data_IF_128946310960
#
_entry.id   IF_128946310960
#
_cell.length_a   1.000
_cell.length_b   1.000
_cell.length_c   1.000
_cell.angle_alpha   90.00
_cell.angle_beta   90.00
_cell.angle_gamma   90.00
#
_symmetry.space_group_name_H-M   'P 1'
#
loop_
_entity.id
_entity.type
_entity.pdbx_description
1 polymer ?
#
# COMPACT_ATOMS: atom_id res chain seq x y z
N UNK A 1 6.94 39.66 4.08
CA UNK A 1 6.00 40.09 2.94
C UNK A 1 4.52 39.95 3.27
N UNK A 2 3.88 40.16 4.48
CA UNK A 2 3.08 41.02 4.38
C UNK A 2 2.84 42.17 4.89
N UNK A 3 4.11 43.05 4.62
CA UNK A 3 3.59 44.47 4.63
C UNK A 3 3.63 45.02 3.34
N UNK A 4 3.83 44.06 2.32
CA UNK A 4 3.90 44.45 0.64
C UNK A 4 2.52 44.08 0.40
N UNK A 5 1.73 44.25 1.49
CA UNK A 5 0.31 43.59 0.95
C UNK A 5 -0.69 44.27 1.68
N UNK A 6 -0.17 44.98 3.03
CA UNK A 6 -1.13 45.52 3.86
C UNK A 6 -1.21 44.48 4.76
N UNK A 7 -1.50 43.37 4.61
CA UNK A 7 -1.68 42.44 5.76
C UNK A 7 -0.57 41.65 7.21
N UNK A 8 -1.01 42.01 8.03
CA UNK A 8 -0.15 41.39 9.35
C UNK A 8 0.46 40.26 8.69
N UNK A 9 2.13 39.98 9.00
CA UNK A 9 2.60 38.81 8.42
C UNK A 9 2.42 37.88 9.40
N UNK A 10 2.10 37.58 10.49
CA UNK A 10 1.61 36.20 11.06
C UNK A 10 0.27 35.74 10.12
N UNK A 11 -0.71 36.79 9.72
CA UNK A 11 -1.97 36.07 8.61
C UNK A 11 -1.18 36.27 7.15
N UNK A 12 0.06 36.43 6.37
CA UNK A 12 0.22 36.02 5.53
C UNK A 12 1.02 34.47 5.78
N UNK A 13 1.60 34.06 7.09
CA UNK A 13 2.41 33.16 7.43
C UNK A 13 1.02 31.65 7.24
N UNK A 14 0.33 32.46 7.91
CA UNK A 14 -0.56 30.96 7.95
C UNK A 14 -1.60 30.56 6.30
N UNK A 15 -1.95 31.67 5.75
CA UNK A 15 -2.24 32.21 4.54
C UNK A 15 -1.55 31.33 3.02
N UNK A 16 -0.12 31.25 3.71
CA UNK A 16 1.33 30.56 2.92
C UNK A 16 1.22 28.96 3.08
N UNK A 17 0.52 28.86 4.82
CA UNK A 17 0.55 27.17 4.92
C UNK A 17 -1.10 26.74 4.73
N UNK A 18 -1.48 27.28 4.80
CA UNK A 18 -2.88 26.99 4.43
C UNK A 18 -2.87 26.91 3.06
N UNK A 19 -1.98 27.54 1.75
CA UNK A 19 -2.10 26.77 0.35
C UNK A 19 -1.68 25.99 0.35
N UNK A 20 0.07 25.86 1.24
CA UNK A 20 0.86 24.52 0.87
C UNK A 20 -0.31 23.59 1.31
N UNK A 21 -0.69 23.17 2.72
CA UNK A 21 -2.01 22.43 2.54
C UNK A 21 -2.89 22.04 1.81
N UNK A 22 -3.76 22.97 0.95
CA UNK A 22 -4.47 22.29 0.45
C UNK A 22 -3.93 22.42 -1.18
N UNK A 23 -2.83 22.74 -1.59
CA UNK A 23 -2.14 22.42 -2.81
C UNK A 23 -2.21 20.57 -2.59
N UNK A 24 -1.26 20.41 -1.53
CA UNK A 24 -0.72 18.90 -1.06
C UNK A 24 -1.91 17.96 -1.26
N UNK A 25 -2.81 18.65 -0.51
CA UNK A 25 -4.23 17.25 -0.72
C UNK A 25 -4.80 17.30 -1.97
N UNK A 26 -5.10 18.40 -2.74
CA UNK A 26 -5.39 18.42 -3.82
C UNK A 26 -4.49 17.30 -4.67
N UNK A 27 -3.34 17.57 -4.66
CA UNK A 27 -2.25 16.66 -5.02
C UNK A 27 -2.56 14.94 -4.75
N UNK A 28 -2.92 15.12 -3.64
CA UNK A 28 -2.92 13.77 -2.86
C UNK A 28 -4.09 13.20 -3.67
N UNK A 29 -5.31 13.70 -3.67
CA UNK A 29 -6.58 13.13 -4.15
C UNK A 29 -6.46 12.96 -5.87
N UNK A 30 -5.88 13.84 -6.38
CA UNK A 30 -5.62 13.46 -7.48
C UNK A 30 -5.32 12.32 -7.93
N UNK A 31 -3.80 12.52 -7.58
CA UNK A 31 -2.69 11.13 -7.85
C UNK A 31 -3.32 9.90 -7.25
N UNK A 32 -4.28 9.69 -6.09
CA UNK A 32 -4.67 8.32 -5.84
C UNK A 32 -6.17 8.49 -6.21
N UNK A 33 -7.49 9.11 -7.13
CA UNK A 33 -7.82 8.95 -8.30
C UNK A 33 -7.38 7.96 -9.47
N UNK A 34 -6.29 8.99 -9.77
CA UNK A 34 -5.82 8.30 -10.91
C UNK A 34 -4.89 6.90 -11.32
N UNK A 35 -4.38 6.62 -10.15
CA UNK A 35 -3.98 5.34 -9.34
C UNK A 35 -5.08 4.44 -9.38
N UNK A 36 -5.95 4.86 -9.05
CA UNK A 36 -7.16 3.64 -8.65
C UNK A 36 -8.17 3.64 -10.11
N UNK A 37 -7.87 4.01 -10.93
CA UNK A 37 -8.70 4.58 -12.38
C UNK A 37 -7.44 3.62 -13.01
N UNK A 38 -6.17 3.91 -13.61
CA UNK A 38 -5.15 2.90 -13.29
C UNK A 38 -5.51 1.43 -13.98
N UNK A 39 -5.78 1.35 -12.56
CA UNK A 39 -5.47 -0.10 -11.77
C UNK A 39 -6.83 -1.00 -12.32
N UNK A 40 -8.30 -0.11 -12.38
CA UNK A 40 -9.33 -0.28 -12.51
C UNK A 40 -9.27 -0.90 -14.17
N UNK A 41 -8.67 0.11 -15.15
CA UNK A 41 -8.38 -0.50 -16.71
C UNK A 41 -7.37 -1.35 -16.75
N UNK A 42 -6.15 -1.21 -16.19
CA UNK A 42 -5.28 -2.70 -16.75
C UNK A 42 -5.40 -3.62 -15.94
N UNK A 43 -6.76 -4.30 -15.08
CA UNK A 43 -6.98 -5.41 -14.57
C UNK A 43 -8.56 -5.94 -14.40
N UNK A 44 -8.83 -7.11 -14.48
CA UNK A 44 -9.93 -7.67 -13.87
C UNK A 44 -9.76 -7.52 -12.44
N UNK A 45 -10.88 -7.39 -11.73
CA UNK A 45 -11.43 -7.73 -10.56
C UNK A 45 -10.92 -8.97 -9.93
N UNK A 46 -11.01 -9.48 -9.00
CA UNK A 46 -10.76 -10.83 -8.24
C UNK A 46 -11.82 -11.06 -7.82
N UNK A 47 -12.40 -12.34 -7.54
CA UNK A 47 -13.14 -12.85 -6.21
C UNK A 47 -11.90 -13.36 -5.47
N UNK A 48 -12.07 -13.31 -3.80
CA UNK A 48 -11.38 -14.15 -2.89
C UNK A 48 -10.77 -15.41 -3.43
N UNK A 49 -11.49 -16.36 -3.74
CA UNK A 49 -11.25 -17.83 -4.39
C UNK A 49 -10.36 -17.71 -5.45
N UNK A 50 -10.47 -16.95 -6.18
CA UNK A 50 -9.77 -16.51 -7.42
C UNK A 50 -8.51 -15.95 -7.45
N UNK A 51 -8.03 -15.28 -6.10
CA UNK A 51 -6.57 -13.94 -6.25
C UNK A 51 -6.03 -15.49 -5.15
N UNK A 52 -7.02 -16.27 -4.67
CA UNK A 52 -5.88 -17.78 -3.25
C UNK A 52 -5.30 -18.25 -5.35
N UNK A 53 -5.92 -19.20 -5.30
CA UNK A 53 -5.93 -19.69 -6.98
C UNK A 53 -4.52 -18.82 -7.89
N UNK A 54 -4.99 -17.57 -7.58
CA UNK A 54 -3.77 -16.97 -9.06
C UNK A 54 -2.76 -17.14 -7.88
N UNK A 55 -2.41 -17.06 -6.98
CA UNK A 55 -1.24 -16.58 -5.66
C UNK A 55 -0.76 -18.32 -5.80
N UNK A 56 -1.65 -19.24 -5.48
CA UNK A 56 -1.26 -20.77 -5.27
C UNK A 56 0.34 -20.78 -6.01
N UNK A 57 0.62 -20.67 -7.15
CA UNK A 57 2.13 -21.06 -7.79
C UNK A 57 3.32 -20.20 -6.81
N UNK A 58 3.11 -19.47 -5.73
CA UNK A 58 4.10 -18.51 -5.94
C UNK A 58 3.82 -18.67 -4.27
N UNK A 59 2.66 -19.12 -3.35
CA UNK A 59 3.06 -18.88 -1.80
C UNK A 59 1.68 -19.63 -1.49
N UNK A 60 1.93 -20.31 0.00
CA UNK A 60 0.77 -21.08 0.66
C UNK A 60 -0.56 -20.29 0.95
N UNK A 61 -1.69 -21.30 0.48
CA UNK A 61 -2.87 -20.83 1.22
C UNK A 61 -3.16 -19.57 1.93
N UNK A 62 -2.45 -19.87 3.06
CA UNK A 62 -2.33 -18.97 4.55
C UNK A 62 -1.75 -17.97 4.05
N UNK A 63 -0.65 -17.84 3.35
CA UNK A 63 -0.25 -16.65 3.02
C UNK A 63 -1.15 -15.34 2.35
N UNK A 64 -2.20 -16.21 1.04
CA UNK A 64 -2.62 -15.97 0.35
C UNK A 64 -3.79 -14.90 0.94
N UNK A 65 -4.40 -15.84 1.81
CA UNK A 65 -5.94 -15.55 2.57
C UNK A 65 -5.14 -14.23 3.89
N UNK A 66 -4.12 -14.13 3.91
CA UNK A 66 -3.43 -12.88 4.74
C UNK A 66 -3.27 -11.58 4.14
N UNK A 67 -2.91 -11.73 3.09
CA UNK A 67 -2.30 -10.53 1.86
C UNK A 67 -3.73 -10.32 1.38
N UNK A 68 -4.90 -10.93 0.99
CA UNK A 68 -5.78 -10.64 0.73
C UNK A 68 -6.68 -9.93 1.70
N UNK A 69 -6.91 -10.57 3.17
CA UNK A 69 -7.41 -10.14 4.44
C UNK A 69 -6.85 -8.95 4.30
N UNK A 70 -5.78 -7.94 4.21
CA UNK A 70 -5.11 -7.10 4.73
C UNK A 70 -4.97 -5.95 3.28
N UNK A 71 -4.72 -6.45 2.59
CA UNK A 71 -5.08 -5.87 1.32
C UNK A 71 -6.16 -4.52 1.06
N UNK A 72 -7.49 -6.53 1.36
CA UNK A 72 -8.64 -5.47 0.32
C UNK A 72 -9.40 -4.40 1.62
N UNK A 73 -8.29 -3.87 2.34
CA UNK A 73 -8.53 -2.69 3.50
C UNK A 73 -8.28 -1.70 2.79
N UNK A 74 -6.93 -1.75 1.97
CA UNK A 74 -6.57 -0.29 0.81
C UNK A 74 -7.15 -0.14 -0.17
N UNK A 75 -7.56 -1.20 -0.42
CA UNK A 75 -8.15 -0.93 -1.74
C UNK A 75 -9.63 -0.24 -2.02
N UNK A 76 -9.32 0.54 -3.31
CA UNK A 76 -10.68 1.24 -3.63
C UNK A 76 -12.37 0.63 -3.23
N UNK A 77 -13.32 0.95 -2.69
CA UNK A 77 -14.84 0.24 -2.25
C UNK A 77 -14.95 -0.18 -3.71
N UNK A 78 -14.74 -0.06 -4.94
CA UNK A 78 -15.33 -1.06 -6.46
C UNK A 78 -14.25 -1.66 -6.32
N UNK A 79 -12.52 -2.26 -6.39
CA UNK A 79 -11.99 -2.61 -6.98
C UNK A 79 -11.61 -3.88 -5.92
N UNK A 80 -10.88 -4.99 -6.03
CA UNK A 80 -10.50 -5.90 -5.12
C UNK A 80 -9.30 -6.45 -5.23
N UNK A 81 -7.99 -6.79 -4.21
CA UNK A 81 -6.78 -7.29 -4.16
C UNK A 81 -6.70 -8.36 -5.52
N UNK A 82 -5.41 -7.63 -6.65
CA UNK A 82 -4.69 -8.52 -7.65
C UNK A 82 -3.49 -9.09 -7.39
N UNK A 83 -3.03 -9.83 -7.47
CA UNK A 83 -1.37 -10.37 -7.01
C UNK A 83 -0.26 -9.59 -8.01
N UNK A 84 -0.53 -9.32 -9.09
CA UNK A 84 0.00 -7.91 -9.60
C UNK A 84 -0.10 -6.36 -9.32
N UNK A 85 -0.92 -6.29 -8.38
CA UNK A 85 -1.07 -4.90 -7.59
C UNK A 85 0.30 -4.31 -7.37
N UNK A 86 0.90 -3.46 -7.41
CA UNK A 86 2.24 -2.71 -6.77
C UNK A 86 1.82 -1.99 -5.52
N UNK A 87 2.06 -2.83 -4.72
CA UNK A 87 1.49 -2.07 -2.79
C UNK A 87 1.43 -0.27 -2.65
N UNK A 88 3.20 -0.09 -3.20
CA UNK A 88 2.96 1.52 -2.63
C UNK A 88 2.91 2.05 -4.73
N UNK A 89 2.58 1.97 -5.49
CA UNK A 89 2.19 2.63 -6.42
C UNK A 89 0.86 2.63 -6.41
N UNK A 90 0.18 1.53 -6.41
CA UNK A 90 -1.05 1.15 -6.96
C UNK A 90 -2.01 1.31 -5.92
N UNK A 91 -1.55 0.33 -4.43
CA UNK A 91 -2.57 1.03 -3.53
C UNK A 91 -2.16 1.67 -2.49
N UNK A 92 -0.97 2.54 -2.96
CA UNK A 92 -0.27 4.00 -1.85
C UNK A 92 -1.00 3.32 -0.61
N UNK A 93 -0.18 2.20 -0.38
CA UNK A 93 -0.35 1.60 1.17
C UNK A 93 1.52 2.83 1.86
N UNK A 94 0.93 2.32 3.32
CA UNK A 94 2.63 2.93 3.56
C UNK A 94 3.56 2.57 3.27
N UNK A 95 4.63 2.81 3.31
CA UNK A 95 6.27 1.86 3.66
C UNK A 95 6.35 1.39 5.06
N UNK A 96 6.12 2.39 5.93
CA UNK A 96 5.59 1.62 7.44
C UNK A 96 5.09 0.53 7.44
N UNK A 97 4.12 0.59 6.93
CA UNK A 97 3.08 -0.60 7.17
C UNK A 97 3.45 -1.63 6.44
N UNK A 98 4.11 -1.82 5.50
CA UNK A 98 4.69 -3.13 4.45
C UNK A 98 5.83 -3.32 5.22
N UNK A 99 6.48 -2.36 6.00
CA UNK A 99 7.78 -2.57 6.02
C UNK A 99 8.25 -3.19 7.33
N UNK A 100 7.04 -3.01 8.65
CA UNK A 100 6.74 -3.07 9.99
C UNK A 100 5.27 -3.95 10.61
N UNK A 101 4.41 -3.32 9.97
CA UNK A 101 3.16 -3.92 10.37
C UNK A 101 2.41 -5.28 9.98
N UNK A 102 2.39 -5.17 8.48
CA UNK A 102 2.25 -6.62 8.03
C UNK A 102 3.20 -8.17 8.22
N UNK A 103 4.34 -7.48 8.00
CA UNK A 103 5.44 -8.45 8.72
C UNK A 103 5.37 -9.06 10.09
N UNK A 104 5.24 -8.26 11.01
CA UNK A 104 4.70 -8.56 12.17
C UNK A 104 3.89 -8.89 12.57
N UNK A 105 2.34 -8.71 11.75
CA UNK A 105 1.14 -9.25 12.01
C UNK A 105 1.24 -10.75 11.36
N UNK A 106 2.04 -10.48 10.87
CA UNK A 106 2.47 -12.71 10.02
C UNK A 106 3.23 -13.44 10.80
N UNK A 107 4.18 -12.89 11.38
CA UNK A 107 4.97 -13.34 12.30
C UNK A 107 4.41 -13.80 13.55
N UNK A 108 3.49 -12.82 14.32
CA UNK A 108 3.14 -12.84 15.38
C UNK A 108 1.14 -14.20 15.58
N UNK A 109 1.20 -14.29 14.03
CA UNK A 109 -0.02 -15.55 13.69
C UNK A 109 0.68 -16.76 13.55
N UNK A 110 1.70 -16.61 12.93
CA UNK A 110 2.72 -18.24 12.77
C UNK A 110 3.32 -18.72 13.97
N UNK A 111 3.66 -17.73 15.28
CA UNK A 111 4.12 -18.13 16.36
C UNK A 111 5.69 -18.02 16.16
N UNK A 112 6.33 -17.26 15.59
CA UNK A 112 7.77 -16.50 15.35
C UNK A 112 7.81 -15.05 15.01
N UNK A 113 8.99 -14.07 15.18
CA UNK A 113 9.65 -13.40 15.39
C UNK A 113 9.76 -12.79 13.83
N UNK A 114 9.29 -11.67 13.65
CA UNK A 114 9.63 -10.76 12.19
C UNK A 114 11.33 -10.63 11.86
N UNK A 115 11.73 -10.49 12.42
CA UNK A 115 13.38 -10.83 12.70
C UNK A 115 13.83 -12.24 12.08
N UNK A 116 12.93 -12.85 11.90
CA UNK A 116 13.36 -14.39 11.62
C UNK A 116 13.12 -13.84 10.01
N UNK A 117 12.15 -13.39 9.52
CA UNK A 117 11.71 -13.32 7.67
C UNK A 117 13.53 -13.15 7.00
N UNK A 118 13.23 -13.50 6.11
CA UNK A 118 14.84 -13.07 5.28
C UNK A 118 14.74 -11.39 4.84
N UNK A 119 16.08 -10.75 4.47
CA UNK A 119 15.94 -9.32 4.19
C UNK A 119 14.91 -9.29 2.93
N UNK A 120 14.58 -8.36 2.25
CA UNK A 120 13.89 -8.23 0.83
C UNK A 120 14.89 -8.48 -0.32
N UNK A 121 14.24 -9.13 -0.95
CA UNK A 121 15.58 -9.66 -2.18
C UNK A 121 15.60 -8.30 -3.15
N UNK A 122 16.93 -7.89 -3.56
CA UNK A 122 17.58 -7.12 -4.65
C UNK A 122 16.43 -7.42 -5.60
N UNK A 123 16.09 -5.95 -6.08
CA UNK A 123 15.60 -6.13 -7.43
C UNK A 123 14.03 -6.50 -7.75
N UNK A 124 13.44 -6.91 -6.78
CA UNK A 124 11.86 -7.48 -6.64
C UNK A 124 10.78 -6.15 -6.67
N UNK A 125 9.85 -5.97 -7.32
CA UNK A 125 9.04 -5.21 -7.25
C UNK A 125 8.05 -5.60 -5.80
N UNK A 126 7.18 -3.96 -5.69
CA UNK A 126 6.62 -4.09 -4.67
C UNK A 126 5.40 -4.90 -4.78
N UNK A 127 5.69 -5.78 -5.74
CA UNK A 127 3.63 -6.51 -5.71
C UNK A 127 3.30 -7.33 -4.69
N UNK A 128 1.75 -7.64 -4.33
CA UNK A 128 1.43 -8.51 -3.62
C UNK A 128 1.85 -10.09 -3.78
N UNK A 129 1.84 -10.19 -4.96
CA UNK A 129 2.64 -11.47 -5.47
C UNK A 129 3.85 -11.99 -4.96
N UNK A 130 5.06 -10.87 -4.89
CA UNK A 130 6.43 -10.97 -4.50
C UNK A 130 6.55 -10.84 -3.46
N UNK A 131 5.62 -9.55 -2.48
CA UNK A 131 5.45 -9.57 -1.06
C UNK A 131 5.09 -11.51 -0.34
N UNK A 132 4.21 -11.98 -0.81
CA UNK A 132 3.61 -13.24 -0.84
C UNK A 132 4.48 -14.39 -0.76
N UNK A 133 5.53 -13.85 -1.78
CA UNK A 133 6.65 -15.15 -1.58
C UNK A 133 7.45 -14.77 -0.57
N UNK A 134 7.87 -13.85 -0.43
CA UNK A 134 8.80 -13.58 0.70
C UNK A 134 8.29 -13.81 1.50
N UNK A 135 7.18 -13.54 2.26
CA UNK A 135 6.11 -14.11 3.83
C UNK A 135 6.54 -15.82 3.88
N UNK A 136 6.53 -16.35 2.57
CA UNK A 136 6.82 -18.04 2.58
C UNK A 136 7.76 -18.08 2.81
N UNK A 137 9.27 -17.04 2.58
CA UNK A 137 10.06 -17.63 3.05
C UNK A 137 10.62 -17.96 4.66
N UNK A 138 9.29 -17.66 5.03
CA UNK A 138 9.74 -17.28 6.76
C UNK A 138 10.02 -18.68 7.26
N UNK A 139 9.95 -18.92 8.55
CA UNK A 139 9.71 -20.14 9.62
C UNK A 139 8.33 -20.86 9.47
N UNK A 140 7.93 -22.03 9.07
CA UNK A 140 6.56 -22.56 9.07
C UNK A 140 6.65 -23.70 9.99
#
# INVERSE_FOLDING_TARGET
MGEAFGIPEWLAMLLWVATGLIVAMAYGYWSLKRSHERVAASRPNLAKDQFIAAMAPDCTDKVSRFLWDQAIQYVEPRLTPHPDDDLILDLKIDDDDLAMDWPREWAEREGFHHSNLPDWPDGWSSTIRNFGRWLDMGPQ
#
